data_IF_753810015886
#
_entry.id   IF_753810015886
#
_cell.length_a   1.000
_cell.length_b   1.000
_cell.length_c   1.000
_cell.angle_alpha   90.00
_cell.angle_beta   90.00
_cell.angle_gamma   90.00
#
_symmetry.space_group_name_H-M   'P 1'
#
loop_
_entity.id
_entity.type
_entity.pdbx_description
1 polymer ?
#
# COMPACT_ATOMS: atom_id res chain seq x y z
N UNK A 1 -23.24 1.70 -11.64
CA UNK A 1 -21.88 0.34 -11.72
C UNK A 1 -21.05 1.37 -11.83
N UNK A 2 -20.56 2.22 -12.96
CA UNK A 2 -19.06 2.39 -13.80
C UNK A 2 -18.33 2.82 -12.16
N UNK A 3 -18.68 3.67 -11.76
CA UNK A 3 -18.16 4.37 -10.84
C UNK A 3 -17.54 3.39 -9.55
N UNK A 4 -18.06 1.90 -9.26
CA UNK A 4 -17.65 1.24 -8.25
C UNK A 4 -16.95 0.36 -9.36
N UNK A 5 -16.97 -0.32 -10.44
CA UNK A 5 -15.93 -0.80 -11.77
C UNK A 5 -14.47 0.11 -11.40
N UNK A 6 -14.74 1.15 -11.79
CA UNK A 6 -13.54 2.06 -11.67
C UNK A 6 -12.64 2.17 -10.80
N UNK A 7 -13.23 2.74 -9.59
CA UNK A 7 -11.95 2.46 -8.26
C UNK A 7 -11.93 1.36 -8.09
N UNK A 8 -12.61 0.12 -8.38
CA UNK A 8 -11.92 -1.18 -7.97
C UNK A 8 -10.97 -1.83 -8.70
N UNK A 9 -10.93 -1.80 -9.97
CA UNK A 9 -10.20 -1.74 -11.18
C UNK A 9 -9.14 -1.47 -10.63
N UNK A 10 -9.06 0.28 -10.63
CA UNK A 10 -7.67 0.89 -10.05
C UNK A 10 -6.94 0.32 -8.53
N UNK A 11 -8.00 0.14 -7.93
CA UNK A 11 -7.48 -0.88 -6.71
C UNK A 11 -6.52 -2.20 -7.01
N UNK A 12 -7.42 -2.98 -7.97
CA UNK A 12 -6.84 -4.15 -8.09
C UNK A 12 -5.52 -3.99 -8.62
N UNK A 13 -5.20 -3.19 -10.09
CA UNK A 13 -3.96 -2.65 -10.70
C UNK A 13 -2.87 -2.58 -9.59
N UNK A 14 -3.07 -1.17 -8.41
CA UNK A 14 -2.55 -1.01 -7.21
C UNK A 14 -1.83 -2.02 -6.71
N UNK A 15 -2.89 -3.11 -6.19
CA UNK A 15 -2.49 -4.16 -5.60
C UNK A 15 -1.66 -5.16 -6.25
N UNK A 16 -1.74 -5.68 -7.89
CA UNK A 16 -0.63 -6.15 -8.33
C UNK A 16 0.17 -5.39 -8.66
N UNK A 17 0.50 -4.19 -8.90
CA UNK A 17 1.71 -3.66 -9.24
C UNK A 17 2.68 -3.33 -7.05
N UNK A 18 1.67 -3.33 -6.30
CA UNK A 18 2.09 -3.85 -5.04
C UNK A 18 2.95 -5.06 -4.64
N UNK A 19 2.22 -5.70 -5.40
CA UNK A 19 2.64 -7.01 -5.32
C UNK A 19 4.37 -7.48 -5.95
N UNK A 20 4.04 -6.86 -6.97
CA UNK A 20 5.15 -6.87 -7.82
C UNK A 20 6.73 -6.29 -7.43
N UNK A 21 6.22 -5.05 -6.24
CA UNK A 21 7.30 -4.31 -5.98
C UNK A 21 7.52 -5.17 -4.67
N UNK A 22 6.74 -5.54 -3.50
CA UNK A 22 6.62 -6.28 -2.64
C UNK A 22 7.81 -7.30 -2.75
N UNK A 23 7.52 -8.28 -3.91
CA UNK A 23 8.73 -9.55 -4.61
C UNK A 23 9.66 -8.73 -4.96
N UNK A 24 9.75 -7.43 -5.55
CA UNK A 24 11.69 -7.16 -5.44
C UNK A 24 12.03 -6.76 -4.10
N UNK A 25 10.99 -6.31 -3.38
CA UNK A 25 11.73 -5.47 -2.03
C UNK A 25 12.39 -7.41 -1.00
N UNK A 26 11.60 -8.50 -1.21
CA UNK A 26 12.13 -9.87 -0.53
C UNK A 26 13.35 -10.39 -1.31
N UNK A 27 12.96 -10.23 -2.72
CA UNK A 27 13.94 -11.16 -3.88
C UNK A 27 15.13 -10.31 -4.35
N UNK A 28 15.43 -9.07 -4.24
CA UNK A 28 16.30 -8.11 -5.22
C UNK A 28 16.82 -7.47 -4.09
N UNK A 29 15.93 -6.90 -3.10
CA UNK A 29 16.30 -5.63 -2.72
C UNK A 29 16.94 -5.50 -1.26
N UNK A 30 18.60 -5.83 -1.23
CA UNK A 30 19.29 -6.03 0.39
C UNK A 30 19.30 -4.27 1.25
N UNK A 31 19.10 -4.59 2.24
CA UNK A 31 19.33 -3.00 3.10
C UNK A 31 20.54 -1.68 2.84
N UNK A 32 21.31 -2.45 2.35
CA UNK A 32 22.26 -1.57 2.21
C UNK A 32 22.47 -1.11 0.64
N UNK A 33 21.01 -1.37 -0.32
CA UNK A 33 20.60 -0.33 -1.62
C UNK A 33 20.21 0.75 -1.11
N UNK A 34 21.11 1.77 -1.89
CA UNK A 34 20.26 3.30 -1.99
C UNK A 34 18.97 3.88 -1.89
N UNK A 35 18.43 2.89 -2.95
CA UNK A 35 16.91 2.92 -2.93
C UNK A 35 15.94 2.06 -2.23
N UNK A 36 16.65 1.20 -1.09
CA UNK A 36 15.79 0.35 -0.33
C UNK A 36 14.50 1.07 0.85
N UNK A 37 14.94 2.23 1.63
CA UNK A 37 13.82 3.17 1.87
C UNK A 37 12.77 3.43 0.94
N UNK A 38 13.18 3.97 0.00
CA UNK A 38 12.33 4.56 -1.02
C UNK A 38 11.24 3.65 -2.09
N UNK A 39 11.78 2.20 -1.84
CA UNK A 39 11.08 1.24 -2.73
C UNK A 39 9.92 0.93 -1.68
N UNK A 40 10.23 0.95 -0.28
CA UNK A 40 9.77 0.80 0.96
C UNK A 40 8.44 1.54 1.01
N UNK A 41 8.86 2.68 1.02
CA UNK A 41 7.45 4.08 0.90
C UNK A 41 6.83 4.16 -0.54
N UNK A 42 7.46 3.68 -1.79
CA UNK A 42 6.37 3.65 -2.74
C UNK A 42 5.09 2.71 -2.70
N UNK A 43 5.82 1.04 -2.14
CA UNK A 43 4.84 0.27 -1.56
C UNK A 43 3.51 0.59 -0.84
N UNK A 44 4.43 1.91 -0.21
CA UNK A 44 2.81 1.96 1.38
C UNK A 44 2.52 3.10 0.76
N UNK A 45 2.77 3.95 -0.45
CA UNK A 45 1.90 4.81 -0.69
C UNK A 45 0.66 4.37 -2.16
N UNK A 46 1.54 3.56 -3.30
CA UNK A 46 0.54 2.52 -3.41
C UNK A 46 -0.31 1.66 -3.14
N UNK A 47 0.29 0.78 -2.02
CA UNK A 47 -1.07 0.14 -1.21
C UNK A 47 -2.06 0.88 -0.70
N UNK A 48 -1.45 2.12 0.23
CA UNK A 48 -2.51 3.39 0.68
C UNK A 48 -3.60 3.64 -0.85
N UNK A 49 -3.24 3.59 -1.70
CA UNK A 49 -3.94 4.42 -2.63
C UNK A 49 -4.78 3.48 -3.39
N UNK A 50 -4.25 1.99 -3.15
CA UNK A 50 -5.34 1.13 -3.38
C UNK A 50 -6.36 0.52 -2.42
N UNK A 51 -5.63 0.82 -1.05
CA UNK A 51 -6.47 1.04 -0.57
C UNK A 51 -7.82 2.14 -0.10
N UNK A 52 -7.75 3.23 -0.46
CA UNK A 52 -9.02 4.38 -0.54
C UNK A 52 -9.58 3.91 -1.91
N UNK A 53 -9.21 3.46 -3.36
CA UNK A 53 -9.68 3.27 -3.91
C UNK A 53 -11.02 2.13 -4.15
N UNK A 54 -10.68 1.01 -3.31
CA UNK A 54 -11.24 -0.17 -3.24
C UNK A 54 -12.23 0.58 -1.84
N UNK A 55 -12.33 1.20 -0.83
CA UNK A 55 -12.77 1.84 0.07
C UNK A 55 -14.07 2.67 -1.09
N UNK A 56 -13.34 3.46 -1.82
CA UNK A 56 -14.61 4.58 -1.98
C UNK A 56 -15.49 2.96 -2.89
N UNK A 57 -14.80 2.04 -3.99
CA UNK A 57 -15.33 1.04 -4.82
C UNK A 57 -16.75 0.65 -3.87
N UNK A 58 -16.11 -0.25 -2.62
CA UNK A 58 -17.48 -0.83 -1.63
C UNK A 58 -18.18 -0.39 -1.08
N UNK A 59 -18.12 1.11 -0.61
CA UNK A 59 -19.28 2.60 -0.13
C UNK A 59 -19.87 2.57 -1.22
N UNK A 60 -19.69 2.80 -2.37
CA UNK A 60 -20.31 2.99 -3.81
C UNK A 60 -21.23 1.69 -3.72
N UNK A 61 -20.47 0.63 -3.81
CA UNK A 61 -21.60 -0.15 -4.52
C UNK A 61 -22.56 -0.80 -3.18
N UNK A 62 -22.05 -0.41 -2.17
CA UNK A 62 -22.78 -0.24 -0.57
C UNK A 62 -24.15 0.14 -0.69
N UNK A 63 -24.04 1.46 -0.73
CA UNK A 63 -24.82 2.84 -1.15
C UNK A 63 -26.00 2.24 -2.28
N UNK A 64 -25.55 1.87 -3.46
CA UNK A 64 -26.11 2.23 -4.84
C UNK A 64 -26.69 0.90 -5.15
N UNK A 65 -25.68 -0.50 -4.99
CA UNK A 65 -25.81 -1.62 -5.57
C UNK A 65 -27.68 -2.25 -5.58
N UNK A 66 -28.47 -1.79 -5.10
CA UNK A 66 -29.63 -2.15 -4.96
C UNK A 66 -30.70 -0.70 -5.90
N UNK A 67 -30.22 -0.07 -6.01
CA UNK A 67 -30.85 1.30 -6.21
C UNK A 67 -31.61 0.96 -7.76
N UNK A 68 -33.02 1.30 -7.60
CA UNK A 68 -33.12 1.57 -9.25
C UNK A 68 -32.58 2.14 -10.35
N UNK A 69 -32.60 1.82 -11.28
CA UNK A 69 -31.71 1.76 -12.55
C UNK A 69 -30.33 2.13 -12.24
N UNK A 70 -29.01 1.76 -11.14
CA UNK A 70 -28.09 2.05 -11.15
C UNK A 70 -27.58 0.21 -11.71
N UNK A 71 -27.63 -0.65 -12.10
CA UNK A 71 -27.87 -1.81 -12.55
C UNK A 71 -28.63 -2.32 -13.01
N UNK A 72 -28.64 -3.44 -13.90
CA UNK A 72 -29.48 -4.45 -14.23
C UNK A 72 -30.14 -5.35 -13.32
N UNK A 73 -31.78 -6.10 -13.41
CA UNK A 73 -31.68 -6.87 -12.61
C UNK A 73 -31.30 -6.69 -10.86
N UNK A 74 -31.14 -5.26 -10.89
CA UNK A 74 -30.74 -5.03 -9.30
C UNK A 74 -31.54 -5.63 -7.85
N UNK A 75 -32.76 -5.83 -8.02
CA UNK A 75 -33.76 -6.18 -7.08
C UNK A 75 -33.42 -7.57 -7.13
N UNK A 76 -32.31 -8.63 -7.63
CA UNK A 76 -31.91 -9.53 -6.91
C UNK A 76 -30.48 -9.30 -6.73
N UNK A 77 -29.83 -8.24 -6.75
CA UNK A 77 -28.62 -7.87 -6.23
C UNK A 77 -27.68 -7.72 -4.72
N UNK A 78 -28.04 -8.91 -4.13
CA UNK A 78 -27.56 -9.28 -2.69
C UNK A 78 -26.15 -9.38 -2.35
N UNK A 79 -25.82 -8.89 -1.59
CA UNK A 79 -24.26 -8.70 -1.08
C UNK A 79 -23.99 -10.38 -1.05
N UNK A 80 -23.30 -10.64 -1.90
CA UNK A 80 -22.48 -11.88 -2.10
C UNK A 80 -20.90 -12.04 -1.44
N UNK A 81 -20.78 -13.00 -1.22
CA UNK A 81 -19.32 -13.28 -1.02
C UNK A 81 -18.51 -12.36 -1.41
N UNK A 82 -18.16 -12.36 -2.49
CA UNK A 82 -17.37 -11.68 -3.55
C UNK A 82 -17.49 -10.08 -2.80
N UNK A 83 -18.44 -9.71 -2.11
CA UNK A 83 -18.50 -8.34 -1.59
C UNK A 83 -18.19 -8.39 -0.08
N UNK A 84 -18.41 -9.52 0.64
CA UNK A 84 -17.56 -9.37 2.00
C UNK A 84 -16.07 -9.46 1.68
N UNK A 85 -15.67 -10.35 0.88
CA UNK A 85 -14.39 -10.49 0.01
C UNK A 85 -13.59 -9.11 0.21
N UNK A 86 -14.08 -8.27 -0.96
CA UNK A 86 -14.19 -7.05 -1.19
C UNK A 86 -13.25 -5.92 0.01
N UNK A 87 -14.43 -6.14 0.77
CA UNK A 87 -14.43 -5.39 2.30
C UNK A 87 -13.32 -6.05 2.77
N UNK A 88 -13.05 -7.08 3.25
CA UNK A 88 -11.60 -7.45 3.85
C UNK A 88 -10.56 -7.34 3.11
N UNK A 89 -10.42 -6.97 1.95
CA UNK A 89 -9.30 -7.18 1.16
C UNK A 89 -8.77 -5.78 1.11
N UNK A 90 -10.28 -4.61 0.87
CA UNK A 90 -10.15 -3.29 1.17
C UNK A 90 -9.11 -3.01 3.02
N UNK A 91 -9.74 -3.61 3.63
CA UNK A 91 -8.87 -3.38 4.99
C UNK A 91 -7.89 -3.93 5.61
N UNK A 92 -7.35 -5.25 4.77
CA UNK A 92 -6.59 -5.72 4.72
C UNK A 92 -5.12 -4.90 4.16
N UNK A 93 -5.41 -4.42 2.44
CA UNK A 93 -4.45 -3.48 2.06
C UNK A 93 -4.39 -2.25 3.51
N UNK A 94 -5.19 -1.46 3.49
CA UNK A 94 -5.05 -0.49 4.54
C UNK A 94 -4.18 -0.91 5.65
N UNK A 95 -4.25 -2.05 6.19
CA UNK A 95 -3.64 -2.44 7.53
C UNK A 95 -1.65 -2.46 7.21
N UNK A 96 -2.12 -2.92 5.31
CA UNK A 96 -0.38 -3.65 5.15
C UNK A 96 0.00 -1.80 4.59
N UNK A 97 -0.51 -1.23 3.80
CA UNK A 97 -0.23 -0.07 3.70
C UNK A 97 0.59 0.69 5.11
N UNK A 98 -0.19 0.63 6.17
CA UNK A 98 0.03 0.94 7.55
C UNK A 98 1.59 0.46 7.99
N UNK A 99 1.69 -0.61 7.92
CA UNK A 99 2.69 -1.56 8.28
C UNK A 99 3.88 -1.09 7.84
N UNK A 100 3.43 -0.70 6.51
CA UNK A 100 4.85 -0.50 5.35
C UNK A 100 5.30 0.77 5.50
N UNK A 101 4.61 1.72 6.19
CA UNK A 101 5.23 3.82 6.22
C UNK A 101 5.59 3.23 7.79
N UNK A 102 5.27 1.99 8.77
CA UNK A 102 6.02 2.19 9.98
C UNK A 102 7.35 1.48 9.43
N UNK A 103 7.25 0.44 8.81
CA UNK A 103 8.73 -0.02 7.97
C UNK A 103 9.64 1.24 7.42
N UNK A 104 9.59 1.87 6.69
CA UNK A 104 9.94 3.21 5.83
C UNK A 104 10.42 3.60 6.80
N UNK A 105 9.59 3.86 7.70
CA UNK A 105 10.21 5.22 8.90
C UNK A 105 11.13 4.50 9.84
N UNK A 106 10.86 3.09 10.40
CA UNK A 106 12.19 2.56 11.05
C UNK A 106 13.79 2.10 10.54
N UNK A 107 13.34 1.76 9.12
CA UNK A 107 14.71 1.71 8.32
C UNK A 107 15.55 3.26 7.86
N UNK A 108 14.48 4.15 7.77
CA UNK A 108 15.05 5.43 7.94
C UNK A 108 15.64 5.90 8.99
N UNK A 109 15.30 5.49 9.92
CA UNK A 109 16.06 6.00 10.83
C UNK A 109 17.10 5.26 11.20
N UNK A 110 17.11 3.81 11.25
CA UNK A 110 17.87 2.86 11.47
C UNK A 110 19.31 3.51 10.37
N UNK A 111 18.98 3.65 8.92
CA UNK A 111 19.98 4.21 8.11
C UNK A 111 20.77 6.52 8.51
N UNK A 112 20.16 6.51 9.12
CA UNK A 112 20.30 7.80 9.39
C UNK A 112 21.31 7.99 10.72
N UNK A 113 21.13 6.92 11.52
CA UNK A 113 21.90 6.42 13.05
C UNK A 113 23.25 6.21 12.62
N UNK A 114 23.12 4.90 11.99
CA UNK A 114 24.82 5.01 11.05
C UNK A 114 25.83 5.39 10.06
N UNK A 115 25.10 6.31 9.42
CA UNK A 115 25.18 7.71 9.34
C UNK A 115 26.11 8.86 9.89
N UNK A 116 25.54 8.82 10.77
CA UNK A 116 25.86 9.69 11.98
C UNK A 116 26.84 9.11 12.81
N UNK A 117 27.05 7.87 12.94
CA UNK A 117 28.01 7.00 13.80
C UNK A 117 29.34 7.25 12.84
N UNK A 118 28.74 7.12 11.79
CA UNK A 118 30.10 7.01 10.60
C UNK A 118 30.75 8.35 10.36
N UNK A 119 30.06 9.13 10.91
CA UNK A 119 30.50 10.63 10.72
C UNK A 119 31.36 10.93 11.87
N UNK A 120 30.86 10.71 12.97
CA UNK A 120 31.75 10.75 14.05
C UNK A 120 32.89 10.26 14.23
N UNK A 121 32.89 9.02 13.52
CA UNK A 121 33.82 8.09 13.89
C UNK A 121 35.38 8.50 13.07
N UNK A 122 34.57 9.33 11.76
CA UNK A 122 35.97 9.95 10.87
C UNK A 122 36.55 11.56 11.33
N UNK A 123 35.60 12.10 12.27
CA UNK A 123 35.95 13.26 12.66
C UNK A 123 36.98 13.16 13.67
N UNK A 124 36.33 11.64 14.48
CA UNK A 124 37.70 12.07 15.64
C UNK A 124 39.11 11.06 14.87
N UNK A 125 39.00 10.76 14.00
CA UNK A 125 40.29 10.31 13.34
C UNK A 125 41.30 11.46 13.02
N UNK A 126 40.47 12.01 12.07
CA UNK A 126 41.22 13.44 11.78
C UNK A 126 41.54 14.44 13.08
N UNK A 127 40.87 14.50 13.88
CA UNK A 127 41.67 15.24 15.45
C UNK A 127 42.63 14.94 15.75
N UNK A 128 42.56 13.43 15.64
CA UNK A 128 44.29 12.97 16.28
C UNK A 128 45.54 12.68 15.48
N UNK A 129 45.45 13.19 14.15
CA UNK A 129 46.50 13.27 13.04
C UNK A 129 47.16 14.26 13.47
#
# INVERSE_FOLDING_TARGET
MVATQFFYTLCAIGVILGMVLVLLYFLCAGPDQKFFVKLIKAISFITLAAAVCGSIGVIVFACFGNKDKWMPEHANNWFGWSFILACIGVVACGVSSSLFFTEAHVQARKRRQLKESQTQFQMDSESKA
#
